data_IF_896993747305
#
_entry.id   IF_896993747305
#
_cell.length_a   1.000
_cell.length_b   1.000
_cell.length_c   1.000
_cell.angle_alpha   90.00
_cell.angle_beta   90.00
_cell.angle_gamma   90.00
#
_symmetry.space_group_name_H-M   'P 1'
#
loop_
_entity.id
_entity.type
_entity.pdbx_description
1 polymer ?
#
# COMPACT_ATOMS: atom_id res chain seq x y z
N UNK A 1 23.60 0.23 27.99
CA UNK A 1 22.25 -0.08 26.94
C UNK A 1 21.28 -0.40 28.08
N UNK A 2 20.00 0.56 27.99
CA UNK A 2 19.09 0.32 28.54
C UNK A 2 17.58 0.00 27.99
N UNK A 3 17.69 -1.24 27.74
CA UNK A 3 16.35 -1.86 26.93
C UNK A 3 15.31 -2.35 27.93
N UNK A 4 13.96 -1.67 27.62
CA UNK A 4 12.60 -2.03 28.58
C UNK A 4 12.41 -3.24 28.82
N UNK A 5 13.70 -4.33 28.88
CA UNK A 5 13.68 -6.01 29.32
C UNK A 5 13.69 -5.99 30.59
N UNK A 6 13.19 -7.01 31.28
CA UNK A 6 13.59 -7.92 32.05
C UNK A 6 14.76 -7.61 32.99
N UNK A 7 15.37 -6.94 34.05
CA UNK A 7 16.51 -7.02 34.65
C UNK A 7 17.49 -7.55 34.46
N UNK A 8 17.74 -8.73 34.08
CA UNK A 8 18.56 -9.97 33.35
C UNK A 8 18.28 -10.36 32.27
N UNK A 9 17.71 -9.14 31.31
CA UNK A 9 17.72 -9.62 29.69
C UNK A 9 19.00 -9.34 29.30
N UNK A 10 19.95 -10.46 28.29
CA UNK A 10 20.79 -10.89 27.72
C UNK A 10 20.74 -10.10 26.49
N UNK A 11 20.61 -8.83 25.52
CA UNK A 11 20.59 -8.26 24.53
C UNK A 11 21.59 -9.29 23.39
N UNK A 12 20.72 -9.56 22.18
CA UNK A 12 21.39 -9.94 20.98
C UNK A 12 21.63 -9.36 20.31
N UNK A 13 22.47 -8.85 19.32
CA UNK A 13 22.43 -8.27 17.87
C UNK A 13 22.63 -8.79 16.46
N UNK A 14 21.12 -8.77 15.77
CA UNK A 14 21.32 -9.82 14.41
C UNK A 14 22.09 -8.71 13.31
N UNK A 15 23.10 -9.43 12.42
CA UNK A 15 23.68 -8.60 11.32
C UNK A 15 23.08 -9.86 9.98
N UNK A 16 23.00 -8.49 9.23
CA UNK A 16 21.78 -9.16 8.15
C UNK A 16 22.78 -8.92 6.86
N UNK A 17 22.32 -9.65 5.98
CA UNK A 17 22.90 -9.51 4.34
C UNK A 17 22.34 -7.62 3.85
N UNK A 18 22.42 -7.67 2.41
CA UNK A 18 21.86 -6.51 1.90
C UNK A 18 20.12 -6.73 1.56
N UNK A 19 19.68 -8.13 2.11
CA UNK A 19 18.03 -8.19 1.73
C UNK A 19 17.65 -8.82 3.49
N UNK A 20 18.29 -8.73 4.56
CA UNK A 20 17.80 -8.57 6.11
C UNK A 20 17.92 -10.21 6.49
N UNK A 21 18.76 -11.11 5.78
CA UNK A 21 19.03 -12.18 6.27
C UNK A 21 19.98 -12.41 7.31
N UNK A 22 19.75 -12.97 8.43
CA UNK A 22 20.46 -13.36 9.22
C UNK A 22 22.04 -14.13 9.29
N UNK A 23 23.25 -13.18 9.22
CA UNK A 23 24.26 -13.92 9.11
C UNK A 23 25.04 -14.25 10.31
N UNK A 24 25.45 -13.39 11.11
CA UNK A 24 25.66 -13.58 12.39
C UNK A 24 25.34 -13.30 13.50
N UNK A 25 25.03 -13.76 14.80
CA UNK A 25 24.15 -12.95 15.87
C UNK A 25 25.56 -12.77 16.87
N UNK A 26 25.54 -11.19 17.44
CA UNK A 26 26.86 -11.38 18.84
C UNK A 26 26.22 -11.02 19.61
N UNK A 27 26.41 -11.16 21.48
CA UNK A 27 26.29 -11.30 22.56
C UNK A 27 26.58 -9.34 22.63
N UNK A 28 25.87 -9.02 23.83
CA UNK A 28 26.02 -7.77 24.54
C UNK A 28 27.95 -7.47 24.59
N UNK A 29 28.51 -8.21 24.62
CA UNK A 29 30.43 -8.37 24.78
C UNK A 29 30.70 -7.88 23.08
N UNK A 30 29.92 -8.09 22.66
CA UNK A 30 30.40 -8.40 20.61
C UNK A 30 30.93 -10.23 20.22
N UNK A 31 31.10 -10.93 21.33
CA UNK A 31 30.95 -12.21 21.27
C UNK A 31 29.58 -12.90 19.98
N UNK A 32 30.48 -13.45 18.95
CA UNK A 32 29.64 -14.38 18.05
C UNK A 32 29.21 -15.03 18.83
N UNK A 33 27.69 -14.88 19.03
CA UNK A 33 26.78 -16.45 19.43
C UNK A 33 26.53 -17.39 18.49
N UNK A 34 26.27 -16.51 17.13
CA UNK A 34 25.82 -17.48 16.08
C UNK A 34 26.16 -17.02 14.96
N UNK A 35 26.66 -18.09 13.77
CA UNK A 35 26.91 -17.73 12.53
C UNK A 35 26.79 -18.60 11.14
N UNK A 36 26.35 -18.07 10.23
CA UNK A 36 25.85 -18.99 9.32
C UNK A 36 26.52 -18.53 7.69
N UNK A 37 26.76 -19.73 6.80
CA UNK A 37 26.33 -19.37 5.57
C UNK A 37 25.15 -19.88 4.88
N UNK A 38 24.90 -19.06 4.10
CA UNK A 38 23.82 -19.54 3.13
C UNK A 38 23.84 -19.77 1.47
N UNK A 39 23.68 -21.04 1.04
CA UNK A 39 23.58 -21.04 -0.46
C UNK A 39 22.68 -20.11 -0.82
N UNK A 40 22.51 -19.82 -2.26
CA UNK A 40 21.27 -18.74 -3.05
C UNK A 40 20.10 -18.75 -2.74
N UNK A 41 19.68 -19.74 -2.24
CA UNK A 41 18.31 -20.11 -2.29
C UNK A 41 17.25 -20.42 -0.61
N UNK A 42 18.53 -19.39 0.29
CA UNK A 42 18.12 -19.63 1.83
C UNK A 42 18.95 -21.14 2.17
N UNK A 43 19.14 -21.86 1.93
CA UNK A 43 19.52 -23.13 2.15
C UNK A 43 20.77 -23.31 3.17
N UNK A 44 20.84 -23.61 4.06
CA UNK A 44 22.40 -23.87 5.33
C UNK A 44 23.76 -24.51 4.21
N UNK A 45 25.04 -23.51 3.72
CA UNK A 45 25.47 -24.49 3.50
C UNK A 45 26.75 -24.80 4.21
N UNK A 46 26.78 -24.00 5.37
CA UNK A 46 27.84 -23.94 6.74
C UNK A 46 27.64 -23.42 8.08
N UNK A 47 27.24 -23.81 8.98
CA UNK A 47 27.46 -23.40 9.88
C UNK A 47 28.10 -22.88 10.80
N UNK A 48 29.12 -21.65 11.17
CA UNK A 48 30.21 -21.75 11.41
C UNK A 48 30.12 -21.90 13.00
N UNK A 49 28.91 -21.26 13.81
CA UNK A 49 28.51 -21.14 15.04
C UNK A 49 27.21 -20.81 15.18
N UNK A 50 27.34 -22.10 16.53
CA UNK A 50 25.80 -22.31 17.37
C UNK A 50 25.10 -22.30 18.71
N UNK A 51 26.17 -21.23 19.50
CA UNK A 51 25.75 -21.47 20.97
C UNK A 51 24.31 -21.22 21.10
N UNK A 52 23.65 -20.11 20.40
CA UNK A 52 22.07 -19.87 20.39
C UNK A 52 21.80 -20.63 18.98
N UNK A 53 20.34 -20.85 19.72
CA UNK A 53 19.47 -21.24 17.76
C UNK A 53 18.97 -20.39 17.42
N UNK A 54 19.07 -19.64 16.10
CA UNK A 54 18.52 -18.68 15.56
C UNK A 54 17.22 -19.37 14.46
N UNK A 55 16.30 -19.09 14.20
CA UNK A 55 15.05 -20.10 13.14
C UNK A 55 14.90 -19.30 12.32
N UNK A 56 15.15 -17.60 12.47
CA UNK A 56 14.89 -16.42 11.30
C UNK A 56 15.89 -17.04 9.95
N UNK A 57 15.15 -16.78 9.05
CA UNK A 57 15.64 -16.98 7.36
C UNK A 57 15.63 -16.38 6.82
N UNK A 58 15.07 -16.10 5.00
CA UNK A 58 14.88 -14.70 4.21
C UNK A 58 13.60 -14.19 5.10
N UNK A 59 13.34 -13.03 4.98
CA UNK A 59 12.35 -12.09 5.33
C UNK A 59 10.99 -12.93 5.03
N UNK A 60 10.52 -13.00 6.43
CA UNK A 60 9.39 -13.42 6.65
C UNK A 60 9.39 -15.11 6.87
N UNK A 61 10.51 -15.58 6.62
CA UNK A 61 10.76 -16.92 6.92
C UNK A 61 11.16 -17.47 8.23
N UNK A 62 10.27 -18.60 8.80
CA UNK A 62 10.78 -19.38 9.89
C UNK A 62 11.10 -21.12 9.73
N UNK A 63 12.12 -20.99 9.95
CA UNK A 63 12.52 -22.51 9.60
C UNK A 63 11.57 -23.68 10.77
N UNK A 64 11.52 -24.51 10.35
CA UNK A 64 10.85 -25.40 10.60
C UNK A 64 11.47 -26.58 10.77
N UNK A 65 12.23 -26.98 11.93
CA UNK A 65 12.82 -28.25 11.92
C UNK A 65 12.52 -29.57 11.65
N UNK A 66 10.95 -29.91 12.14
CA UNK A 66 10.92 -31.36 11.77
C UNK A 66 10.46 -31.46 10.79
N UNK A 67 10.46 -30.46 9.39
CA UNK A 67 10.07 -30.70 8.16
C UNK A 67 11.06 -30.22 7.37
N UNK A 68 12.42 -29.80 7.08
CA UNK A 68 13.56 -29.02 7.05
C UNK A 68 12.93 -27.58 6.01
N UNK A 69 11.61 -27.73 6.00
CA UNK A 69 10.48 -26.39 5.29
C UNK A 69 10.59 -24.77 6.12
N UNK A 70 10.66 -23.97 5.03
CA UNK A 70 10.83 -22.37 5.77
C UNK A 70 9.26 -22.34 5.69
N UNK A 71 8.53 -21.88 6.81
CA UNK A 71 7.04 -21.17 7.02
C UNK A 71 7.19 -20.00 6.38
N UNK A 72 6.47 -19.45 5.86
CA UNK A 72 6.60 -18.27 5.07
C UNK A 72 5.02 -17.71 4.81
N UNK A 73 4.60 -17.31 6.69
CA UNK A 73 3.03 -17.11 6.47
C UNK A 73 2.26 -17.99 5.99
N UNK A 74 2.15 -17.57 4.56
CA UNK A 74 0.76 -18.17 3.31
C UNK A 74 1.14 -19.71 2.94
N UNK A 75 2.37 -19.42 2.92
CA UNK A 75 3.16 -21.24 2.09
C UNK A 75 4.55 -21.46 3.23
N UNK A 76 4.66 -22.92 2.62
CA UNK A 76 5.81 -23.38 3.04
C UNK A 76 6.92 -23.37 1.98
N UNK A 77 7.99 -22.98 1.74
CA UNK A 77 9.27 -22.23 1.42
C UNK A 77 9.94 -23.65 1.03
N UNK A 78 10.38 -24.15 0.02
CA UNK A 78 11.73 -25.35 0.39
C UNK A 78 12.84 -24.88 -0.11
N UNK A 79 13.91 -24.66 0.77
CA UNK A 79 15.10 -23.85 0.74
C UNK A 79 16.06 -24.94 -0.67
N UNK A 80 15.67 -26.67 -0.34
CA UNK A 80 16.18 -27.44 -1.38
C UNK A 80 16.00 -27.29 -3.03
N UNK A 81 14.83 -26.50 -3.29
CA UNK A 81 14.41 -26.74 -4.28
C UNK A 81 14.16 -25.43 -5.04
N UNK A 82 14.18 -24.61 -3.86
CA UNK A 82 14.37 -22.70 -4.50
C UNK A 82 12.81 -22.40 -4.73
N UNK A 83 11.71 -22.75 -4.11
CA UNK A 83 10.39 -22.84 -4.66
C UNK A 83 9.35 -23.07 -3.02
N UNK A 84 8.10 -22.63 -3.60
CA UNK A 84 7.28 -22.95 -2.77
C UNK A 84 6.27 -24.59 -2.69
N UNK A 85 6.24 -25.48 -1.51
CA UNK A 85 5.49 -26.43 -1.76
C UNK A 85 3.69 -26.73 -2.08
N UNK A 86 3.40 -25.67 -2.22
CA UNK A 86 2.09 -24.90 -2.67
C UNK A 86 2.10 -24.38 -3.05
N UNK A 87 0.89 -24.57 -4.03
CA UNK A 87 0.30 -23.05 -5.14
C UNK A 87 0.66 -21.56 -4.45
N UNK A 88 0.29 -20.69 -5.26
CA UNK A 88 0.08 -19.54 -4.55
C UNK A 88 -1.88 -19.47 -4.37
N UNK A 89 -1.95 -18.67 -3.20
CA UNK A 89 -3.08 -18.62 -2.97
C UNK A 89 -3.93 -17.27 -3.73
N UNK A 90 -3.44 -16.65 -4.07
CA UNK A 90 -4.03 -15.39 -5.09
C UNK A 90 -3.58 -16.09 -6.42
N UNK A 91 -3.58 -17.23 -6.94
CA UNK A 91 -3.60 -17.67 -8.17
C UNK A 91 -2.30 -16.70 -9.10
N UNK A 92 -2.97 -16.60 -10.26
CA UNK A 92 -2.18 -15.96 -11.53
C UNK A 92 -1.56 -14.21 -10.94
N UNK A 93 -2.57 -14.11 -9.86
CA UNK A 93 -2.33 -12.37 -9.42
C UNK A 93 -0.49 -12.77 -8.75
N UNK A 94 -0.21 -13.97 -8.53
CA UNK A 94 1.50 -14.08 -7.72
C UNK A 94 2.34 -14.06 -8.49
N UNK A 95 1.49 -14.30 -9.78
CA UNK A 95 2.93 -14.48 -11.15
C UNK A 95 2.55 -15.86 -11.73
N UNK A 96 2.81 -16.11 -13.18
CA UNK A 96 2.82 -17.05 -14.01
C UNK A 96 3.15 -18.12 -13.31
N UNK A 97 4.11 -18.55 -12.35
CA UNK A 97 4.77 -19.55 -12.36
C UNK A 97 4.48 -19.41 -10.32
N UNK A 98 3.20 -20.43 -9.61
CA UNK A 98 2.75 -20.21 -8.93
C UNK A 98 3.46 -21.50 -7.38
N UNK A 99 4.50 -21.50 -7.83
CA UNK A 99 5.04 -22.40 -7.29
C UNK A 99 6.64 -21.75 -6.83
N UNK A 100 6.72 -20.42 -7.64
CA UNK A 100 7.96 -19.98 -7.34
C UNK A 100 8.20 -18.74 -6.53
N UNK A 101 9.22 -18.47 -6.01
CA UNK A 101 9.92 -17.57 -4.52
C UNK A 101 9.69 -16.72 -4.97
N UNK A 102 10.91 -16.31 -5.98
CA UNK A 102 11.55 -14.91 -6.53
C UNK A 102 11.84 -15.11 -7.58
N UNK A 103 12.25 -13.85 -8.73
CA UNK A 103 12.87 -14.12 -9.44
C UNK A 103 14.25 -14.10 -9.20
N UNK A 104 14.61 -13.67 -8.09
CA UNK A 104 16.46 -13.16 -8.31
C UNK A 104 16.30 -13.32 -6.50
N UNK A 105 16.42 -14.29 -5.75
CA UNK A 105 16.47 -14.43 -4.45
C UNK A 105 18.29 -13.62 -3.45
N UNK A 106 19.06 -13.27 -4.45
CA UNK A 106 20.00 -12.44 -3.71
C UNK A 106 19.77 -10.70 -4.36
N UNK A 107 18.35 -10.50 -4.45
CA UNK A 107 18.21 -9.21 -4.37
C UNK A 107 16.84 -9.17 -3.95
N UNK A 108 15.99 -10.01 -4.44
CA UNK A 108 14.45 -9.77 -4.42
C UNK A 108 14.12 -11.21 -3.14
N UNK A 109 12.73 -10.63 -1.89
CA UNK A 109 12.12 -10.91 -1.28
C UNK A 109 10.38 -11.15 -1.69
N UNK A 110 10.23 -12.31 -0.19
CA UNK A 110 8.73 -12.23 -0.25
C UNK A 110 8.68 -12.62 0.57
N UNK A 111 8.14 -11.37 1.77
CA UNK A 111 7.73 -11.30 3.15
C UNK A 111 6.84 -12.21 3.30
N UNK A 112 5.87 -11.84 2.23
CA UNK A 112 4.27 -12.61 2.95
C UNK A 112 3.88 -14.04 2.34
N UNK A 113 4.96 -14.48 1.34
CA UNK A 113 4.89 -15.80 0.75
C UNK A 113 3.44 -15.33 -0.35
N UNK A 114 3.41 -14.70 -0.51
CA UNK A 114 2.31 -14.03 -1.78
C UNK A 114 3.18 -13.14 -3.35
N UNK A 115 3.54 -12.04 -3.07
CA UNK A 115 4.03 -11.33 -3.76
C UNK A 115 5.50 -10.76 -3.82
N UNK A 116 6.30 -11.44 -4.68
CA UNK A 116 7.82 -10.52 -4.67
C UNK A 116 8.06 -9.18 -4.46
N UNK A 117 8.88 -8.94 -3.87
CA UNK A 117 9.54 -7.46 -3.95
C UNK A 117 11.02 -7.74 -3.90
N UNK A 118 11.49 -6.14 -4.21
CA UNK A 118 13.23 -6.01 -3.88
C UNK A 118 13.37 -6.00 -2.44
N UNK A 119 14.43 -6.51 -2.36
CA UNK A 119 14.70 -6.55 -0.90
C UNK A 119 15.88 -5.08 -0.48
N UNK A 120 14.97 -4.42 -0.47
CA UNK A 120 15.50 -3.16 0.56
C UNK A 120 15.74 -3.44 2.22
N UNK A 121 16.94 -2.84 2.85
CA UNK A 121 17.54 -2.72 3.86
C UNK A 121 16.53 -1.39 4.49
N UNK A 122 15.89 -1.20 5.80
CA UNK A 122 15.22 0.06 6.43
C UNK A 122 16.34 1.11 6.71
N UNK A 123 17.08 1.47 5.42
CA UNK A 123 17.53 2.79 5.49
C UNK A 123 18.44 3.01 4.41
N UNK A 124 18.53 2.39 3.73
CA UNK A 124 18.97 2.67 2.16
C UNK A 124 17.87 3.51 1.08
N UNK A 125 18.33 4.68 1.09
CA UNK A 125 17.79 5.54 0.27
C UNK A 125 18.57 5.29 -1.00
N UNK A 126 18.17 4.98 -1.92
CA UNK A 126 18.75 4.15 -3.09
C UNK A 126 19.13 5.20 -3.81
N UNK A 127 20.73 5.46 -3.96
CA UNK A 127 21.32 6.54 -5.18
C UNK A 127 21.07 5.91 -6.55
N UNK A 128 20.88 4.95 -6.70
CA UNK A 128 21.23 4.00 -7.65
C UNK A 128 19.90 3.24 -8.47
N UNK A 129 18.84 3.45 -8.30
CA UNK A 129 18.02 4.00 -9.84
C UNK A 129 17.60 2.73 -10.76
N UNK A 130 17.47 1.88 -10.36
CA UNK A 130 16.67 0.83 -10.94
C UNK A 130 15.66 -0.15 -10.14
N UNK A 131 14.72 0.00 -9.93
CA UNK A 131 13.52 -0.38 -9.64
C UNK A 131 13.13 0.13 -8.07
N UNK A 132 13.42 1.16 -7.86
CA UNK A 132 12.58 1.82 -6.51
C UNK A 132 12.43 3.21 -6.49
N UNK A 133 12.75 3.53 -7.92
CA UNK A 133 12.38 5.28 -8.07
C UNK A 133 11.41 5.78 -8.96
N UNK A 134 10.66 4.62 -8.82
CA UNK A 134 9.09 5.15 -9.54
C UNK A 134 7.65 4.91 -8.70
N UNK A 135 8.23 4.06 -7.64
CA UNK A 135 6.61 3.53 -6.32
C UNK A 135 6.93 5.04 -5.61
N UNK A 136 5.05 5.62 -5.46
CA UNK A 136 5.04 6.58 -4.92
C UNK A 136 5.26 6.42 -3.36
N UNK A 137 5.60 8.04 -2.95
CA UNK A 137 6.10 7.66 -1.43
C UNK A 137 5.20 8.60 -0.76
N UNK A 138 4.18 8.53 -0.27
CA UNK A 138 2.67 9.64 0.62
C UNK A 138 3.30 9.13 2.22
N UNK A 139 3.95 10.53 2.19
CA UNK A 139 4.39 10.91 3.88
C UNK A 139 3.13 11.59 4.52
N UNK A 140 3.23 11.61 5.70
CA UNK A 140 2.04 12.57 6.27
C UNK A 140 2.38 13.88 6.90
N UNK A 141 1.73 14.70 6.99
CA UNK A 141 1.82 16.13 7.36
C UNK A 141 1.96 16.82 6.13
N UNK A 142 1.08 16.81 5.04
CA UNK A 142 1.10 17.95 3.72
C UNK A 142 0.02 17.34 3.67
N UNK A 143 -1.22 17.29 4.48
CA UNK A 143 -2.61 17.71 4.25
C UNK A 143 -2.93 19.23 3.60
N UNK A 144 -3.98 19.03 3.29
CA UNK A 144 -4.68 20.44 2.78
C UNK A 144 -6.08 20.31 3.10
N UNK A 145 -6.60 21.67 3.51
CA UNK A 145 -7.74 21.71 4.12
C UNK A 145 -8.14 22.03 2.55
N UNK A 146 -9.35 21.36 2.03
CA UNK A 146 -10.02 21.71 0.84
C UNK A 146 -11.45 22.09 0.90
N UNK A 147 -12.03 23.31 0.58
CA UNK A 147 -12.90 23.69 0.71
C UNK A 147 -13.82 23.84 -0.81
N UNK A 148 -14.42 22.77 -1.08
CA UNK A 148 -15.84 22.82 -2.29
C UNK A 148 -16.27 23.33 -2.71
N UNK A 149 -15.30 24.47 -3.05
CA UNK A 149 -16.84 25.54 -3.50
C UNK A 149 -18.00 25.02 -4.46
N UNK A 150 -19.46 25.56 -3.78
CA UNK A 150 -20.48 25.06 -4.56
C UNK A 150 -21.45 23.79 -4.52
N UNK A 151 -22.37 24.06 -3.78
CA UNK A 151 -23.58 22.84 -4.00
C UNK A 151 -23.26 21.76 -4.05
N UNK A 152 -22.88 20.92 -3.37
CA UNK A 152 -22.46 19.48 -3.53
C UNK A 152 -23.37 18.38 -3.26
N UNK A 153 -23.63 17.13 -3.91
CA UNK A 153 -25.09 16.54 -3.88
C UNK A 153 -23.68 15.35 -2.85
N UNK A 154 -25.04 15.33 -1.55
CA UNK A 154 -24.18 14.16 -0.63
C UNK A 154 -25.46 13.80 0.28
N UNK A 155 -25.29 12.90 1.30
CA UNK A 155 -26.31 12.15 1.62
C UNK A 155 -25.98 12.63 3.06
N UNK A 156 -26.20 12.48 4.69
CA UNK A 156 -25.62 12.85 5.93
C UNK A 156 -25.72 11.28 6.27
N UNK A 157 -26.59 10.59 5.76
CA UNK A 157 -26.91 9.31 6.18
C UNK A 157 -26.45 7.84 5.19
N UNK A 158 -25.29 8.76 4.63
CA UNK A 158 -24.37 7.60 3.37
C UNK A 158 -23.70 6.59 4.22
N UNK A 159 -24.06 5.14 4.33
CA UNK A 159 -22.43 4.49 4.15
C UNK A 159 -21.74 4.24 2.93
N UNK A 160 -20.72 4.88 3.76
CA UNK A 160 -19.73 4.85 2.14
C UNK A 160 -20.22 4.00 1.24
N UNK A 161 -19.97 4.17 0.17
CA UNK A 161 -20.56 4.10 -1.29
C UNK A 161 -19.30 3.12 -1.63
N UNK A 162 -19.38 2.43 -2.31
CA UNK A 162 -18.44 2.15 -3.37
C UNK A 162 -19.00 2.55 -4.61
N UNK A 163 -18.25 3.97 -5.18
CA UNK A 163 -19.15 4.38 -6.09
C UNK A 163 -18.51 3.75 -7.52
N UNK A 164 -19.50 3.73 -8.54
CA UNK A 164 -19.58 2.89 -9.56
C UNK A 164 -18.93 1.64 -9.93
N UNK A 165 -19.86 0.97 -9.44
CA UNK A 165 -19.76 -1.03 -9.13
C UNK A 165 -19.50 -1.32 -10.44
N UNK A 166 -19.60 -0.72 -11.61
CA UNK A 166 -18.32 -1.04 -12.90
C UNK A 166 -16.94 -0.88 -13.17
N UNK A 167 -16.79 -0.01 -12.14
CA UNK A 167 -15.69 0.88 -12.35
C UNK A 167 -14.69 -0.17 -12.12
N UNK A 168 -13.82 -0.81 -13.46
CA UNK A 168 -12.83 -2.04 -13.44
C UNK A 168 -12.25 -1.32 -12.19
N UNK A 169 -11.61 -0.23 -12.07
CA UNK A 169 -10.55 -0.05 -11.28
C UNK A 169 -10.73 1.04 -10.23
N UNK A 170 -10.81 1.11 -9.33
CA UNK A 170 -11.58 1.93 -7.80
C UNK A 170 -10.56 2.38 -7.35
N UNK A 171 -10.38 4.03 -7.20
CA UNK A 171 -9.24 4.21 -6.11
C UNK A 171 -9.72 3.76 -4.54
N UNK A 172 -8.53 3.27 -4.20
CA UNK A 172 -8.81 2.62 -2.64
C UNK A 172 -9.93 1.28 -2.67
N UNK A 173 -9.87 0.62 -3.97
CA UNK A 173 -10.49 -0.49 -4.16
C UNK A 173 -10.27 -1.68 -2.93
N UNK A 174 -11.64 -1.57 -2.16
CA UNK A 174 -11.71 -2.71 -0.91
C UNK A 174 -10.90 -4.07 -1.49
N UNK A 175 -10.89 -4.58 -2.91
CA UNK A 175 -10.03 -5.97 -3.02
C UNK A 175 -8.74 -5.94 -2.27
N UNK A 176 -8.33 -4.42 -2.22
CA UNK A 176 -7.20 -4.50 -0.89
C UNK A 176 -7.55 -3.54 -0.17
N UNK A 177 -8.65 -3.49 0.52
CA UNK A 177 -8.78 -2.89 1.75
C UNK A 177 -10.19 -3.61 2.55
N UNK A 178 -10.44 -3.94 3.45
CA UNK A 178 -11.76 -4.31 4.24
C UNK A 178 -12.32 -3.20 4.74
N UNK A 179 -12.34 -2.22 4.48
CA UNK A 179 -13.43 -1.14 4.89
C UNK A 179 -13.99 -0.63 3.69
N UNK A 180 -15.12 -0.80 3.68
CA UNK A 180 -16.47 -0.45 2.63
C UNK A 180 -16.75 1.07 2.56
N UNK A 181 -16.38 1.59 1.73
CA UNK A 181 -16.91 2.93 0.96
C UNK A 181 -15.73 3.79 0.62
N UNK A 182 -16.07 4.49 -0.19
CA UNK A 182 -15.52 6.27 -0.50
C UNK A 182 -16.01 7.07 -1.34
N UNK A 183 -16.35 7.96 -1.00
CA UNK A 183 -17.41 8.99 -1.42
C UNK A 183 -16.67 10.10 -2.56
N UNK A 184 -17.16 9.85 -4.04
CA UNK A 184 -16.72 10.83 -4.79
C UNK A 184 -17.34 11.89 -4.70
N UNK A 185 -17.07 13.02 -4.73
CA UNK A 185 -17.31 14.80 -5.15
C UNK A 185 -16.71 14.95 -5.79
N UNK A 186 -17.61 15.84 -6.94
CA UNK A 186 -16.58 16.68 -7.91
C UNK A 186 -16.94 18.32 -7.80
N UNK A 187 -16.36 18.83 -8.63
CA UNK A 187 -15.90 20.50 -8.75
C UNK A 187 -17.67 21.59 -9.03
N UNK A 188 -18.48 20.44 -9.35
CA UNK A 188 -20.01 20.76 -9.14
C UNK A 188 -21.05 20.29 -8.87
N UNK A 189 -22.53 20.28 -8.99
CA UNK A 189 -23.56 19.50 -8.55
C UNK A 189 -23.56 18.69 -10.21
N UNK A 190 -23.33 18.95 -11.08
CA UNK A 190 -23.78 17.91 -12.53
C UNK A 190 -22.63 17.19 -12.07
N UNK A 191 -21.68 17.16 -12.05
CA UNK A 191 -20.43 16.16 -12.00
C UNK A 191 -20.33 15.02 -10.65
N UNK A 192 -20.99 15.76 -9.50
CA UNK A 192 -21.41 15.11 -8.14
C UNK A 192 -22.36 14.03 -8.22
N UNK A 193 -23.64 14.79 -8.93
CA UNK A 193 -24.48 13.88 -9.53
C UNK A 193 -23.99 12.53 -10.25
N UNK A 194 -23.37 12.66 -11.47
CA UNK A 194 -22.94 11.71 -12.36
C UNK A 194 -22.13 10.84 -11.71
N UNK A 195 -21.25 11.19 -10.52
CA UNK A 195 -20.60 9.84 -9.68
C UNK A 195 -21.26 9.20 -9.07
N UNK A 196 -22.52 9.77 -8.36
CA UNK A 196 -23.39 8.79 -7.40
C UNK A 196 -24.67 8.42 -7.86
N UNK A 197 -25.18 9.21 -9.39
CA UNK A 197 -26.35 8.75 -9.66
C UNK A 197 -27.23 7.37 -10.03
N UNK A 198 -25.99 6.40 -9.82
CA UNK A 198 -26.15 4.76 -10.19
C UNK A 198 -26.51 4.46 -9.16
N UNK A 199 -26.38 4.87 -8.17
CA UNK A 199 -26.73 4.19 -6.61
C UNK A 199 -27.42 5.31 -5.53
N UNK A 200 -28.65 6.51 -6.30
CA UNK A 200 -29.25 7.18 -5.49
C UNK A 200 -30.79 6.74 -5.67
N UNK A 201 -30.81 5.38 -6.30
CA UNK A 201 -32.26 5.32 -5.92
C UNK A 201 -32.85 4.91 -4.84
N UNK A 202 -33.93 5.43 -4.43
CA UNK A 202 -34.85 5.33 -2.65
C UNK A 202 -34.10 6.68 -1.91
N UNK A 203 -33.03 7.03 -1.90
CA UNK A 203 -32.45 8.06 -0.87
C UNK A 203 -32.59 9.32 -1.41
N UNK A 204 -31.88 10.31 0.01
CA UNK A 204 -32.29 11.83 -0.01
C UNK A 204 -31.04 12.01 -0.71
N UNK A 205 -30.95 13.19 -1.58
CA UNK A 205 -29.99 13.73 -1.88
C UNK A 205 -30.10 15.51 -0.80
N UNK A 206 -28.92 15.82 -0.76
CA UNK A 206 -29.18 17.02 -0.24
C UNK A 206 -27.84 18.30 -0.63
N UNK A 207 -27.97 19.31 -0.65
CA UNK A 207 -26.93 20.28 -1.01
C UNK A 207 -26.44 20.77 0.19
N UNK A 208 -24.91 20.70 -0.08
CA UNK A 208 -24.02 21.17 1.39
C UNK A 208 -22.61 21.62 0.70
N UNK A 209 -22.40 22.59 1.23
CA UNK A 209 -20.96 22.83 1.30
C UNK A 209 -20.10 22.24 2.26
N UNK A 210 -19.07 21.45 1.62
CA UNK A 210 -18.31 20.53 2.53
C UNK A 210 -17.10 20.89 2.59
N UNK A 211 -16.46 20.84 3.89
CA UNK A 211 -15.27 21.35 4.42
C UNK A 211 -14.47 19.77 4.58
N UNK A 212 -12.99 19.67 4.09
CA UNK A 212 -12.43 18.36 4.44
C UNK A 212 -11.24 18.95 4.89
N UNK A 213 -10.38 18.65 5.76
CA UNK A 213 -9.43 18.76 6.59
C UNK A 213 -8.37 17.65 5.98
N UNK A 214 -7.05 17.46 5.69
CA UNK A 214 -6.11 16.42 5.96
C UNK A 214 -6.44 15.98 4.57
N UNK A 215 -6.21 16.72 3.46
CA UNK A 215 -6.70 15.78 2.37
C UNK A 215 -5.19 15.86 1.27
N UNK A 216 -5.13 14.93 0.64
CA UNK A 216 -3.93 15.26 -0.22
C UNK A 216 -3.79 15.23 -1.50
N UNK A 217 -3.68 16.52 -1.88
CA UNK A 217 -3.49 17.19 -2.99
C UNK A 217 -2.20 16.79 -4.09
N UNK A 218 -2.88 16.10 -5.35
CA UNK A 218 -2.21 15.12 -6.38
C UNK A 218 -2.41 16.76 -7.26
N UNK A 219 -2.40 17.86 -7.22
CA UNK A 219 -3.13 18.98 -7.91
C UNK A 219 -1.69 19.71 -7.69
N UNK A 220 -1.12 19.51 -6.95
CA UNK A 220 0.17 20.31 -6.38
C UNK A 220 1.14 19.98 -7.32
N UNK A 221 2.03 20.16 -7.88
CA UNK A 221 3.38 19.93 -8.45
C UNK A 221 4.31 19.96 -7.19
N UNK A 222 4.16 20.56 -6.10
CA UNK A 222 5.36 20.38 -5.01
C UNK A 222 5.08 19.53 -4.20
N UNK A 223 3.94 18.82 -4.13
CA UNK A 223 3.34 18.18 -3.04
C UNK A 223 3.97 16.82 -4.22
N UNK A 224 3.67 16.19 -5.24
CA UNK A 224 3.94 15.70 -5.81
C UNK A 224 5.43 14.89 -5.94
N UNK A 225 6.45 16.40 -6.49
CA UNK A 225 7.65 16.34 -6.07
C UNK A 225 8.05 15.66 -4.96
N UNK A 226 7.96 16.15 -4.02
CA UNK A 226 8.05 15.91 -2.60
C UNK A 226 7.82 14.37 -2.06
N UNK A 227 7.07 13.66 -2.67
CA UNK A 227 6.62 12.44 -2.64
C UNK A 227 6.69 11.69 -3.89
N UNK A 228 7.65 11.84 -4.44
CA UNK A 228 8.17 11.07 -5.48
C UNK A 228 7.20 11.16 -6.79
N UNK A 229 6.24 11.43 -7.17
CA UNK A 229 4.71 10.87 -7.49
C UNK A 229 4.73 11.59 -8.93
N UNK A 230 4.55 10.49 -10.15
CA UNK A 230 5.06 11.11 -11.61
C UNK A 230 3.56 11.97 -11.75
N UNK A 231 3.21 12.48 -12.66
CA UNK A 231 2.39 13.39 -12.60
C UNK A 231 1.52 12.66 -14.04
N UNK A 232 2.43 12.05 -14.70
CA UNK A 232 1.93 11.50 -16.30
C UNK A 232 1.29 10.02 -15.88
N UNK A 233 2.05 9.68 -14.53
CA UNK A 233 1.14 8.28 -14.40
C UNK A 233 -0.17 8.27 -13.41
N UNK A 234 -0.54 9.76 -13.43
CA UNK A 234 -1.96 10.30 -12.95
C UNK A 234 -2.92 10.68 -14.13
N UNK A 235 -2.29 11.16 -15.19
CA UNK A 235 -3.25 12.04 -16.10
C UNK A 235 -2.90 10.98 -17.64
N UNK A 236 -2.38 10.29 -17.64
CA UNK A 236 -2.05 9.21 -19.20
C UNK A 236 -3.23 8.33 -19.63
N UNK A 237 -3.71 8.48 -20.60
CA UNK A 237 -5.12 7.91 -21.55
C UNK A 237 -3.96 6.38 -21.60
N UNK A 238 -5.09 5.43 -21.59
CA UNK A 238 -5.14 4.07 -21.38
C UNK A 238 -5.93 3.71 -22.69
N UNK A 239 -4.52 3.32 -23.89
CA UNK A 239 -4.77 2.46 -24.97
C UNK A 239 -4.85 0.60 -24.97
N UNK A 240 -4.78 0.18 -23.86
CA UNK A 240 -4.68 -1.39 -23.97
C UNK A 240 -4.65 -1.91 -22.33
N UNK A 241 -4.89 -2.95 -22.10
CA UNK A 241 -5.06 -3.30 -20.62
C UNK A 241 -3.70 -3.50 -19.73
N UNK A 242 -2.57 -3.55 -20.16
CA UNK A 242 -1.58 -3.66 -19.64
C UNK A 242 -1.41 -2.46 -19.06
N UNK A 243 -1.52 -1.45 -19.54
CA UNK A 243 -1.22 -0.10 -19.44
C UNK A 243 -1.89 0.32 -18.12
N UNK A 244 -3.99 -0.25 -18.68
CA UNK A 244 -4.72 0.34 -17.60
C UNK A 244 -4.38 -0.77 -15.97
N UNK A 245 -3.29 -1.12 -16.11
CA UNK A 245 -3.14 -1.98 -14.95
C UNK A 245 -1.83 -2.02 -14.13
N UNK A 246 -1.15 -0.87 -14.99
CA UNK A 246 -0.07 -0.34 -14.62
C UNK A 246 -0.09 0.95 -14.04
N UNK A 247 -1.23 2.08 -14.52
CA UNK A 247 -1.29 3.33 -14.16
C UNK A 247 -2.51 3.19 -13.32
N UNK A 248 -3.66 2.25 -13.28
CA UNK A 248 -4.28 2.48 -12.22
C UNK A 248 -3.97 1.79 -11.04
N UNK A 249 -2.83 0.30 -10.88
CA UNK A 249 -2.00 0.28 -9.75
C UNK A 249 -1.74 1.03 -9.27
N UNK A 250 -0.80 1.98 -9.80
CA UNK A 250 0.24 3.38 -9.61
C UNK A 250 -0.66 4.16 -8.68
N UNK A 251 -1.98 4.77 -9.42
CA UNK A 251 -3.28 5.32 -8.77
C UNK A 251 -3.59 4.33 -7.05
N UNK A 252 -4.02 3.29 -7.35
CA UNK A 252 -3.86 2.69 -6.03
C UNK A 252 -3.01 2.71 -5.10
N UNK A 253 -2.17 2.32 -5.04
CA UNK A 253 -1.02 2.56 -4.32
C UNK A 253 -0.62 4.54 -3.61
N UNK A 254 -0.60 5.14 -4.44
CA UNK A 254 -1.16 6.15 -3.80
C UNK A 254 -2.17 6.51 -2.37
N UNK A 255 -3.21 5.86 -3.31
CA UNK A 255 -4.53 6.22 -2.52
C UNK A 255 -4.57 5.32 -1.66
N UNK A 256 -3.66 4.50 -1.22
CA UNK A 256 -3.59 3.18 -0.35
C UNK A 256 -2.68 3.75 1.19
N UNK A 257 -1.81 4.28 0.71
CA UNK A 257 -0.70 4.88 1.53
C UNK A 257 -1.26 6.16 1.85
N UNK A 258 -2.03 7.08 0.94
CA UNK A 258 -2.63 8.31 1.40
C UNK A 258 -3.32 7.70 2.81
N UNK A 259 -4.06 6.86 2.66
CA UNK A 259 -5.49 6.86 3.65
C UNK A 259 -4.52 6.01 4.97
N UNK A 260 -3.50 5.03 4.66
CA UNK A 260 -2.75 4.34 5.48
C UNK A 260 -1.73 5.74 6.30
N UNK A 261 -1.50 6.46 5.49
CA UNK A 261 -0.66 7.75 6.66
C UNK A 261 -1.72 8.71 7.25
N UNK A 262 -2.80 8.27 7.10
CA UNK A 262 -3.76 8.71 7.93
C UNK A 262 -5.00 10.40 7.19
N UNK A 263 -4.73 10.69 5.90
CA UNK A 263 -5.13 11.62 5.16
C UNK A 263 -6.62 11.13 5.47
N UNK A 264 -7.57 12.41 4.83
CA UNK A 264 -8.81 11.93 4.98
C UNK A 264 -9.66 11.52 3.53
N UNK A 265 -8.93 11.82 2.15
CA UNK A 265 -8.98 12.12 0.78
C UNK A 265 -7.57 12.21 0.07
N UNK A 266 -8.19 12.23 -0.88
CA UNK A 266 -7.02 12.66 -2.20
C UNK A 266 -8.12 13.69 -3.03
N UNK A 267 -7.40 14.60 -3.23
CA UNK A 267 -7.57 15.82 -4.14
C UNK A 267 -6.87 15.47 -5.53
N UNK A 268 -7.34 15.34 -7.07
CA UNK A 268 -7.13 15.14 -7.98
C UNK A 268 -7.46 16.16 -8.87
N UNK A 269 -6.75 15.83 -10.23
CA UNK A 269 -7.74 16.21 -11.90
C UNK A 269 -8.10 15.45 -12.17
N UNK A 270 -9.37 15.98 -12.65
CA UNK A 270 -10.11 14.92 -13.42
C UNK A 270 -10.21 15.16 -14.74
N UNK A 271 -9.85 14.01 -15.28
CA UNK A 271 -9.17 13.72 -16.94
C UNK A 271 -10.51 13.67 -17.84
N UNK A 272 -11.71 13.87 -17.88
CA UNK A 272 -12.79 13.84 -18.07
C UNK A 272 -13.56 14.87 -19.43
N UNK A 273 -13.05 15.99 -19.39
CA UNK A 273 -13.18 17.08 -19.94
C UNK A 273 -11.61 17.48 -20.59
N UNK A 274 -11.93 17.77 -21.91
CA UNK A 274 -10.76 18.09 -22.17
C UNK A 274 -10.69 20.51 -22.03
N UNK A 275 -11.75 20.95 -21.70
CA UNK A 275 -12.09 22.44 -21.49
C UNK A 275 -12.03 22.72 -19.77
N UNK A 276 -11.26 23.06 -18.93
CA UNK A 276 -12.02 23.37 -17.60
C UNK A 276 -10.69 22.39 -16.61
N UNK A 277 -10.20 22.95 -16.00
CA UNK A 277 -9.40 22.75 -14.23
C UNK A 277 -10.22 21.69 -13.23
N UNK A 278 -10.79 20.77 -14.05
CA UNK A 278 -12.42 20.12 -13.32
C UNK A 278 -11.61 19.04 -11.73
N UNK A 279 -11.39 19.88 -11.02
CA UNK A 279 -10.78 18.55 -9.75
C UNK A 279 -12.15 17.79 -9.17
N UNK A 280 -11.72 16.81 -8.89
CA UNK A 280 -12.09 15.73 -8.23
C UNK A 280 -11.60 15.74 -6.66
N UNK A 281 -12.09 14.60 -6.00
CA UNK A 281 -11.71 14.39 -4.72
C UNK A 281 -12.43 12.84 -4.64
N UNK A 282 -11.63 12.10 -3.49
CA UNK A 282 -12.55 10.71 -3.17
C UNK A 282 -12.07 10.65 -1.46
N UNK A 283 -13.40 11.10 -1.02
CA UNK A 283 -13.35 11.04 0.44
C UNK A 283 -13.13 9.31 0.64
N UNK A 284 -12.10 9.10 1.92
CA UNK A 284 -11.84 7.42 2.47
C UNK A 284 -12.69 6.55 3.56
N UNK A 285 -13.26 5.76 3.39
CA UNK A 285 -13.82 5.45 4.40
C UNK A 285 -14.69 5.71 5.97
N UNK A 286 -15.49 7.16 5.64
CA UNK A 286 -16.04 7.93 6.43
C UNK A 286 -14.70 8.74 7.29
N UNK A 287 -13.65 8.76 6.74
CA UNK A 287 -12.52 9.56 7.51
C UNK A 287 -12.82 11.09 6.99
N UNK A 288 -14.20 11.58 7.35
CA UNK A 288 -14.82 13.22 7.23
C UNK A 288 -15.24 13.40 8.36
N UNK A 289 -15.18 14.77 8.76
CA UNK A 289 -15.60 15.57 9.68
C UNK A 289 -17.09 16.09 9.25
N UNK A 290 -18.35 14.89 9.47
CA UNK A 290 -19.88 15.43 9.35
C UNK A 290 -20.19 16.51 9.64
N UNK A 291 -19.42 17.15 10.67
CA UNK A 291 -20.09 18.11 11.42
C UNK A 291 -19.42 19.89 10.98
N UNK A 292 -18.53 19.73 9.26
CA UNK A 292 -18.03 20.57 8.84
C UNK A 292 -19.42 20.64 7.54
N UNK A 293 -19.81 19.33 7.48
CA UNK A 293 -20.90 20.07 6.23
C UNK A 293 -22.22 20.38 6.37
N UNK A 294 -22.30 21.41 5.72
CA UNK A 294 -23.25 22.70 6.15
C UNK A 294 -24.58 22.34 4.59
N UNK A 295 -25.62 21.98 5.58
CA UNK A 295 -26.51 21.93 4.76
C UNK A 295 -27.19 23.29 3.49
N UNK A 296 -27.37 23.37 2.62
CA UNK A 296 -27.59 24.81 1.77
C UNK A 296 -29.15 24.51 1.73
N UNK A 297 -29.78 22.82 1.43
CA UNK A 297 -31.04 22.36 0.93
C UNK A 297 -31.44 21.34 1.96
N UNK A 298 -32.53 21.66 2.80
CA UNK A 298 -32.90 20.44 3.64
C UNK A 298 -34.21 19.67 3.04
N UNK A 299 -33.96 19.87 1.79
CA UNK A 299 -35.27 19.05 0.98
C UNK A 299 -34.65 18.22 -0.23
N UNK A 300 -35.56 16.94 0.00
CA UNK A 300 -35.32 15.75 -1.09
C UNK A 300 -35.11 16.38 -2.41
N UNK A 301 -34.12 16.11 -3.33
CA UNK A 301 -33.95 16.20 -4.73
C UNK A 301 -34.72 14.98 -4.80
N UNK A 302 -35.83 14.77 -5.74
CA UNK A 302 -35.98 14.13 -6.26
C UNK A 302 -35.85 13.46 -7.36
#
# INVERSE_FOLDING_TARGET
MTGEGADNATPYFYHLDQIGTPLEITDATGAVAWSVDYHSYGNVAYQRKAEIVSPLRFQGQYYDAETGLHYNRHRYYSPSTGRFITPDPIGLAGGLNNYQYVKNPTGWIDPLGLSQCVGDCPGANDPNGTNGGNAPNVVAGHGVTVQMDGRKIYDPNFPALSTNPTAKYRFSDPAYRNTGGDVYLGENVATSYNEVRKNITGKSLYLADVKIDNVLDLTDSNILKKMNIDPKMLMSTVDNQIQADAIYGYTNQIANQAYDTGYNGILYSSTRKTVGNNKAIVLFGGKYDASNVKLIFDKRIK
#
